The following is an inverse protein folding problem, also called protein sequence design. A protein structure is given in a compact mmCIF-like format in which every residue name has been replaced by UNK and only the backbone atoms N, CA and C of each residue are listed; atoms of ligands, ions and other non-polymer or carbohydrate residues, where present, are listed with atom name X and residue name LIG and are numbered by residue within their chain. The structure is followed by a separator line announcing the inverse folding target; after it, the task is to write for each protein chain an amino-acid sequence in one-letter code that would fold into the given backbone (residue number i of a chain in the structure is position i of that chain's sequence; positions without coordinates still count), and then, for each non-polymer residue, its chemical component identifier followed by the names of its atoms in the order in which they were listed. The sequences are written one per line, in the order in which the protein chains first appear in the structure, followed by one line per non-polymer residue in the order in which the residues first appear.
data_IF_081660289337
#
_entry.id   IF_081660289337
#
_cell.length_a   1.000
_cell.length_b   1.000
_cell.length_c   1.000
_cell.angle_alpha   90.00
_cell.angle_beta   90.00
_cell.angle_gamma   90.00
#
_symmetry.space_group_name_H-M   'P 1'
#
loop_
_entity.id
_entity.type
_entity.pdbx_description
1 polymer ?
#
# COMPACT_ATOMS: atom_id res chain seq x y z
N UNK A 1 -6.68 -41.99 26.05
CA UNK A 1 -6.92 -40.74 25.63
C UNK A 1 -6.86 -39.53 26.11
N UNK A 2 -6.44 -38.26 26.12
CA UNK A 2 -6.27 -37.31 27.18
C UNK A 2 -5.23 -36.30 26.62
N UNK A 3 -4.66 -35.86 25.67
CA UNK A 3 -4.28 -34.51 25.51
C UNK A 3 -4.38 -33.48 26.62
N UNK A 4 -3.87 -33.30 27.15
CA UNK A 4 -3.94 -32.06 27.95
C UNK A 4 -3.37 -30.73 27.20
N UNK A 5 -4.00 -29.67 26.48
CA UNK A 5 -4.38 -28.62 25.75
C UNK A 5 -3.05 -27.55 26.63
N UNK A 6 -2.27 -27.07 25.85
CA UNK A 6 -1.26 -26.19 26.29
C UNK A 6 -2.90 -24.89 26.17
N UNK A 7 -2.49 -24.23 27.77
CA UNK A 7 -3.65 -23.11 28.18
C UNK A 7 -2.45 -21.96 27.42
N UNK A 8 -2.61 -21.42 26.39
CA UNK A 8 -1.64 -20.30 25.94
C UNK A 8 -2.73 -18.95 26.28
N UNK A 9 -2.75 -18.66 27.06
CA UNK A 9 -2.91 -17.31 27.75
C UNK A 9 -2.99 -16.48 26.82
N UNK A 10 -3.49 -15.80 25.65
CA UNK A 10 -3.39 -14.55 25.35
C UNK A 10 -4.10 -13.37 25.58
N UNK A 11 -3.22 -12.43 25.88
CA UNK A 11 -4.03 -11.21 26.89
C UNK A 11 -4.60 -10.16 25.46
N UNK A 12 -6.19 -10.39 25.80
CA UNK A 12 -6.23 -9.51 24.47
C UNK A 12 -7.43 -8.55 25.04
N UNK A 13 -7.05 -7.73 25.90
CA UNK A 13 -7.43 -7.39 26.91
C UNK A 13 -7.61 -5.15 26.55
N UNK A 14 -6.08 -5.11 26.17
CA UNK A 14 -5.52 -4.20 26.37
C UNK A 14 -5.50 -2.66 25.32
N UNK A 15 -6.58 -2.52 24.82
CA UNK A 15 -6.33 -1.28 23.64
C UNK A 15 -7.49 -0.13 23.65
N UNK A 16 -8.13 -0.13 24.27
CA UNK A 16 -8.25 1.03 24.67
C UNK A 16 -7.90 2.26 25.63
N UNK A 17 -6.81 2.33 25.68
CA UNK A 17 -6.13 3.23 26.26
C UNK A 17 -4.42 3.35 25.72
N UNK A 18 -4.49 4.01 24.78
CA UNK A 18 -3.59 5.35 24.49
C UNK A 18 -3.63 6.78 23.75
N UNK A 19 -4.24 7.72 24.80
CA UNK A 19 -2.86 8.01 25.24
C UNK A 19 -2.41 9.22 23.95
N UNK A 20 -3.07 10.54 24.11
CA UNK A 20 -2.97 11.25 23.20
C UNK A 20 -1.53 11.93 23.81
N UNK A 21 -0.35 11.57 23.00
CA UNK A 21 0.70 12.15 23.09
C UNK A 21 1.26 12.64 21.87
N UNK A 22 1.10 14.21 21.46
CA UNK A 22 1.67 14.61 20.54
C UNK A 22 3.26 14.11 20.00
N UNK A 23 3.73 13.34 19.49
CA UNK A 23 4.24 12.96 18.96
C UNK A 23 4.58 13.30 17.73
N UNK A 24 5.31 14.60 17.42
CA UNK A 24 6.35 14.52 16.27
C UNK A 24 6.50 13.76 16.01
N UNK A 25 5.83 13.66 14.69
CA UNK A 25 5.85 12.11 13.51
C UNK A 25 7.31 12.66 12.70
N UNK A 26 8.23 12.33 13.56
CA UNK A 26 9.63 11.81 12.18
C UNK A 26 8.63 11.86 11.07
N UNK A 27 10.32 12.20 10.14
CA UNK A 27 9.72 12.56 8.55
C UNK A 27 9.54 10.67 7.82
N UNK A 28 8.62 10.75 7.54
CA UNK A 28 8.09 9.37 7.47
C UNK A 28 8.69 8.86 5.74
N UNK A 29 9.49 7.85 5.57
CA UNK A 29 10.28 7.70 4.34
C UNK A 29 9.55 6.96 4.01
N UNK A 30 8.81 7.30 2.96
CA UNK A 30 7.95 6.76 1.97
C UNK A 30 9.02 5.91 0.23
N UNK A 31 10.36 6.51 0.27
CA UNK A 31 10.71 5.57 -0.88
C UNK A 31 11.22 3.96 -1.25
N UNK A 32 11.03 3.46 0.26
CA UNK A 32 11.05 2.04 0.17
C UNK A 32 9.74 1.15 -0.10
N UNK A 33 8.41 2.16 0.16
CA UNK A 33 7.02 1.35 -0.26
C UNK A 33 6.94 1.76 -2.11
N UNK A 34 7.43 3.26 -2.03
CA UNK A 34 7.13 3.53 -3.57
C UNK A 34 7.70 2.15 -4.46
N UNK A 35 9.27 1.72 -4.60
CA UNK A 35 9.49 0.60 -5.31
C UNK A 35 9.08 -0.47 -5.35
N UNK A 36 8.56 -1.02 -4.07
CA UNK A 36 8.03 -2.23 -3.58
C UNK A 36 6.27 -2.00 -4.45
N UNK A 37 6.25 -0.70 -4.31
CA UNK A 37 4.54 -0.25 -5.12
C UNK A 37 4.58 -0.33 -6.78
N UNK A 38 5.98 -0.29 -7.23
CA UNK A 38 5.82 -0.14 -8.69
C UNK A 38 6.39 -1.33 -9.02
N UNK A 39 7.31 -2.13 -8.29
CA UNK A 39 7.89 -3.28 -8.66
C UNK A 39 6.66 -4.95 -9.18
N UNK A 40 5.43 -4.77 -7.83
CA UNK A 40 4.48 -5.66 -8.31
C UNK A 40 3.05 -5.12 -8.16
N UNK A 41 2.27 -5.16 -9.75
CA UNK A 41 0.71 -4.66 -9.14
C UNK A 41 -0.09 -5.05 -8.27
N UNK A 42 0.04 -6.50 -7.62
CA UNK A 42 -0.59 -7.06 -6.84
C UNK A 42 -0.42 -6.45 -5.13
N UNK A 43 1.00 -6.12 -5.16
CA UNK A 43 0.87 -4.78 -3.97
C UNK A 43 0.33 -3.63 -3.99
N UNK A 44 0.36 -3.26 -5.14
CA UNK A 44 -0.24 -2.26 -6.02
C UNK A 44 -1.90 -2.27 -5.50
N UNK A 45 -2.44 -2.82 -5.57
CA UNK A 45 -4.20 -3.78 -5.59
C UNK A 45 -4.30 -3.56 -4.35
N UNK A 46 -4.11 -4.45 -3.74
CA UNK A 46 -3.69 -4.66 -1.90
C UNK A 46 -3.28 -3.48 -1.20
N UNK A 47 -2.41 -2.64 -1.73
CA UNK A 47 -2.52 -1.61 -0.77
C UNK A 47 -3.68 -0.33 -1.16
N UNK A 48 -3.89 -0.46 -2.51
CA UNK A 48 -5.22 0.33 -2.56
C UNK A 48 -6.65 -0.13 -2.25
N UNK A 49 -6.79 -1.09 -1.77
CA UNK A 49 -7.94 -1.58 -0.97
C UNK A 49 -7.85 -1.24 0.81
N UNK A 50 -6.66 -1.13 0.97
CA UNK A 50 -6.00 -0.78 2.73
C UNK A 50 -6.29 0.86 2.86
N UNK A 51 -6.44 1.29 1.61
CA UNK A 51 -5.89 3.05 1.99
C UNK A 51 -7.28 3.45 0.97
N UNK A 52 -8.27 3.21 0.72
CA UNK A 52 -9.75 3.24 -0.09
C UNK A 52 -10.65 4.24 1.07
N UNK A 53 -10.56 3.05 2.49
CA UNK A 53 -11.55 3.17 3.61
C UNK A 53 -10.98 3.79 5.13
N UNK A 54 -9.69 3.31 4.73
CA UNK A 54 -8.95 2.87 5.72
C UNK A 54 -9.48 1.75 6.91
N UNK A 55 -10.61 1.53 6.92
CA UNK A 55 -11.38 0.33 7.47
C UNK A 55 -10.36 -1.38 7.71
N UNK A 56 -11.11 -1.90 8.69
CA UNK A 56 -10.89 -3.61 8.47
C UNK A 56 -11.29 -4.09 6.82
N UNK A 57 -10.46 -4.43 6.44
CA UNK A 57 -10.98 -5.73 5.09
C UNK A 57 -10.06 -7.22 5.54
N UNK A 58 -11.49 -7.99 5.06
CA UNK A 58 -11.17 -9.34 5.19
C UNK A 58 -9.90 -10.29 4.22
N UNK A 59 -9.25 -10.85 4.51
CA UNK A 59 -8.04 -11.76 3.69
C UNK A 59 -8.62 -12.17 2.60
N UNK A 60 -10.30 -12.32 2.24
CA UNK A 60 -11.23 -12.60 1.25
C UNK A 60 -11.09 -11.73 0.04
N UNK A 61 -11.81 -10.09 0.38
CA UNK A 61 -11.53 -9.26 0.13
C UNK A 61 -10.16 -9.18 -0.88
N UNK A 62 -9.27 -9.04 0.09
CA UNK A 62 -7.81 -8.65 -0.82
C UNK A 62 -7.48 -9.68 -1.79
N UNK A 63 -7.63 -11.12 -1.58
CA UNK A 63 -7.70 -12.45 -2.62
C UNK A 63 -8.34 -11.72 -3.66
N UNK A 64 -9.59 -10.86 -3.14
CA UNK A 64 -10.19 -11.12 -4.63
C UNK A 64 -10.04 -10.10 -5.67
N UNK A 65 -9.50 -9.11 -4.32
CA UNK A 65 -8.89 -7.91 -5.52
C UNK A 65 -7.47 -8.36 -5.91
N UNK A 66 -6.32 -8.82 -5.09
CA UNK A 66 -5.61 -9.74 -5.72
C UNK A 66 -5.58 -10.57 -7.23
N UNK A 67 -6.77 -10.86 -7.34
CA UNK A 67 -7.17 -11.98 -8.67
C UNK A 67 -7.49 -11.42 -9.41
N UNK A 68 -7.87 -10.15 -9.65
CA UNK A 68 -8.00 -9.28 -10.44
C UNK A 68 -6.70 -9.06 -11.26
N UNK A 69 -5.66 -8.80 -10.84
CA UNK A 69 -4.57 -8.71 -11.35
C UNK A 69 -3.44 -9.99 -11.53
N UNK A 70 -3.47 -10.76 -10.62
CA UNK A 70 -2.92 -12.23 -10.80
C UNK A 70 -3.94 -13.73 -10.50
N UNK A 71 -4.08 -14.36 -11.23
CA UNK A 71 -5.15 -15.18 -10.89
C UNK A 71 -4.74 -16.20 -10.13
N UNK A 72 -4.02 -16.27 -9.91
CA UNK A 72 -3.06 -17.46 -8.58
C UNK A 72 -2.48 -16.87 -7.97
N UNK A 73 -3.46 -15.94 -7.03
CA UNK A 73 -3.19 -15.81 -5.37
C UNK A 73 -3.88 -16.83 -4.45
N UNK A 74 -2.81 -17.16 -3.37
CA UNK A 74 -3.20 -17.74 -2.38
C UNK A 74 -3.20 -16.74 -0.61
N UNK A 75 -4.06 -17.06 0.07
CA UNK A 75 -3.80 -16.22 1.54
C UNK A 75 -2.42 -16.30 2.20
N UNK A 76 -1.69 -16.90 2.15
CA UNK A 76 -0.20 -17.25 2.35
C UNK A 76 0.71 -16.05 1.80
N UNK A 77 0.23 -15.98 0.32
CA UNK A 77 1.17 -14.55 -0.30
C UNK A 77 0.70 -13.29 0.21
N UNK A 78 -0.88 -13.43 0.56
CA UNK A 78 -1.23 -12.15 0.79
C UNK A 78 -0.33 -11.44 2.09
N UNK A 79 -0.84 -12.53 3.27
CA UNK A 79 0.02 -12.52 4.58
C UNK A 79 1.65 -11.62 4.02
N UNK A 80 2.64 -12.60 3.28
CA UNK A 80 3.62 -12.53 2.78
C UNK A 80 3.81 -11.35 2.28
N UNK A 81 2.80 -10.70 1.73
CA UNK A 81 2.76 -9.49 0.91
C UNK A 81 3.20 -8.05 2.00
N UNK A 82 1.44 -8.51 3.05
CA UNK A 82 1.50 -7.48 3.90
C UNK A 82 2.80 -7.42 5.17
N UNK A 83 3.07 -8.76 5.17
CA UNK A 83 4.20 -8.20 6.35
C UNK A 83 5.96 -7.86 5.66
N UNK A 84 5.90 -7.93 4.48
CA UNK A 84 6.93 -7.42 3.81
C UNK A 84 6.77 -5.65 3.62
N UNK A 85 5.13 -5.48 3.34
CA UNK A 85 4.92 -3.82 3.36
C UNK A 85 5.72 -3.42 4.88
N UNK A 86 5.27 -4.28 5.72
CA UNK A 86 5.27 -3.88 7.42
C UNK A 86 6.95 -3.70 7.80
N UNK A 87 8.34 -4.67 7.30
CA UNK A 87 9.13 -4.72 7.34
C UNK A 87 10.16 -3.29 6.15
N UNK A 88 9.66 -3.08 5.12
CA UNK A 88 10.01 -1.94 4.21
C UNK A 88 10.06 -0.54 5.00
N UNK A 89 9.15 -0.45 5.87
CA UNK A 89 9.06 0.83 6.63
C UNK A 89 9.51 0.84 8.01
N UNK A 90 10.07 -0.37 8.46
CA UNK A 90 10.07 -0.60 9.44
C UNK A 90 9.39 -0.12 10.76
N UNK A 91 8.60 0.25 11.00
CA UNK A 91 6.92 -0.22 10.97
C UNK A 91 6.26 -0.16 11.21
N UNK A 92 5.16 -0.34 11.99
CA UNK A 92 3.62 -0.93 11.75
C UNK A 92 2.83 -0.65 10.88
N UNK A 93 3.03 -0.44 9.77
CA UNK A 93 2.05 -0.08 8.37
C UNK A 93 0.85 -0.65 7.92
N UNK A 94 0.32 -1.83 8.35
CA UNK A 94 -0.03 -2.80 8.32
C UNK A 94 -0.70 -2.92 9.57
N UNK A 95 -1.76 -3.26 9.95
CA UNK A 95 -2.33 -4.19 11.12
C UNK A 95 -3.20 -5.35 10.66
N UNK A 96 -3.19 -6.48 11.82
CA UNK A 96 -3.68 -7.55 11.47
C UNK A 96 -4.57 -7.89 13.00
N UNK A 97 -5.99 -8.50 12.83
CA UNK A 97 -6.65 -9.11 14.18
C UNK A 97 -7.40 -10.44 13.55
N UNK A 98 -7.99 -11.27 14.22
CA UNK A 98 -8.82 -12.71 13.73
C UNK A 98 -9.70 -11.73 13.71
N UNK A 99 -10.55 -12.33 12.49
CA UNK A 99 -11.91 -12.27 11.90
C UNK A 99 -12.82 -12.75 13.31
N UNK A 100 -13.56 -11.73 14.03
CA UNK A 100 -14.26 -12.67 15.12
C UNK A 100 -16.04 -12.71 14.21
N UNK A 101 -16.06 -12.02 12.96
CA UNK A 101 -17.69 -11.82 12.21
C UNK A 101 -17.98 -12.88 11.24
N UNK A 102 -16.35 -13.27 10.45
CA UNK A 102 -17.07 -14.35 9.48
C UNK A 102 -16.75 -15.55 9.50
N UNK A 103 -17.73 -16.62 10.64
CA UNK A 103 -17.03 -17.35 10.81
C UNK A 103 -16.72 -18.30 10.32
N UNK A 104 -15.47 -17.88 9.72
CA UNK A 104 -14.59 -18.75 9.45
C UNK A 104 -13.40 -17.81 10.04
N UNK A 105 -11.75 -18.69 10.25
CA UNK A 105 -10.77 -17.81 10.83
C UNK A 105 -9.88 -17.33 10.07
N UNK A 106 -10.39 -16.30 9.01
CA UNK A 106 -9.54 -15.67 8.38
C UNK A 106 -8.89 -14.46 9.03
N UNK A 107 -7.85 -13.83 8.81
CA UNK A 107 -7.09 -12.39 9.43
C UNK A 107 -8.30 -11.20 9.12
N UNK A 108 -8.17 -10.16 9.56
CA UNK A 108 -8.72 -8.94 8.98
C UNK A 108 -7.23 -8.10 9.09
N UNK A 109 -7.46 -7.39 8.01
CA UNK A 109 -6.18 -6.06 7.99
C UNK A 109 -6.71 -4.92 7.44
N UNK A 110 -5.91 -4.36 8.69
CA UNK A 110 -5.79 -2.49 8.41
C UNK A 110 -4.70 -1.86 7.82
N UNK A 111 -4.34 -0.48 7.19
CA UNK A 111 -3.92 0.14 7.49
C UNK A 111 -3.90 0.90 8.60
N UNK A 112 -2.75 1.23 9.16
CA UNK A 112 -2.30 2.04 10.50
C UNK A 112 -2.97 3.28 10.05
N UNK A 113 -3.76 4.06 10.74
CA UNK A 113 -4.24 5.51 10.56
C UNK A 113 -2.75 6.30 10.46
N UNK A 114 -2.23 6.66 11.10
CA UNK A 114 -1.11 7.60 11.19
C UNK A 114 -0.03 7.13 9.58
N UNK A 115 -0.12 6.51 8.93
CA UNK A 115 0.28 6.10 7.64
C UNK A 115 -0.98 6.16 5.86
N UNK A 116 -2.27 6.41 6.55
CA UNK A 116 -3.37 6.57 5.83
C UNK A 116 -3.05 7.62 4.57
N UNK A 117 -2.70 9.08 4.87
CA UNK A 117 -3.04 9.79 4.47
C UNK A 117 -1.15 10.47 3.45
N UNK A 118 0.22 9.53 4.46
CA UNK A 118 1.08 9.71 3.70
C UNK A 118 0.89 8.80 2.39
N UNK A 119 0.63 7.58 2.56
CA UNK A 119 0.14 6.22 1.57
C UNK A 119 -0.79 6.54 0.45
N UNK A 120 -1.76 7.25 1.07
CA UNK A 120 -2.76 7.83 0.14
C UNK A 120 -1.76 9.36 -1.10
N UNK A 121 -1.23 9.79 -0.35
CA UNK A 121 -0.69 11.07 -1.24
C UNK A 121 0.68 10.12 -2.48
N UNK A 122 0.97 9.08 -1.73
CA UNK A 122 2.43 8.81 -2.50
C UNK A 122 1.52 7.90 -4.12
N UNK A 123 0.41 7.12 -3.25
CA UNK A 123 -0.38 6.21 -4.70
C UNK A 123 -0.93 7.53 -5.88
N UNK A 124 -1.59 8.69 -5.41
CA UNK A 124 -1.89 9.92 -6.05
C UNK A 124 -0.87 10.14 -6.77
N UNK A 125 0.39 10.69 -6.29
CA UNK A 125 1.82 10.84 -7.15
C UNK A 125 2.24 9.81 -8.22
N UNK A 126 2.46 8.39 -7.80
CA UNK A 126 2.18 7.83 -8.36
C UNK A 126 1.33 7.41 -10.09
N UNK A 127 0.32 7.83 -9.51
CA UNK A 127 -1.00 7.72 -10.45
C UNK A 127 -1.18 8.58 -11.48
N UNK A 128 -0.07 9.46 -11.46
CA UNK A 128 -0.20 11.54 -11.90
C UNK A 128 0.36 10.34 -13.52
N UNK A 129 0.55 11.03 -14.79
CA UNK A 129 0.82 10.69 -15.82
C UNK A 129 1.99 11.49 -15.24
N UNK A 130 3.21 10.85 -15.57
CA UNK A 130 4.31 11.72 -15.63
C UNK A 130 4.21 12.81 -17.21
N UNK A 131 3.97 14.33 -16.92
CA UNK A 131 4.20 14.76 -18.39
C UNK A 131 5.67 15.04 -18.74
N UNK A 132 5.18 14.01 -20.08
CA UNK A 132 6.79 13.94 -21.00
C UNK A 132 7.19 15.73 -20.60
N UNK A 133 8.28 16.04 -20.33
CA UNK A 133 8.75 17.11 -20.72
C UNK A 133 9.01 17.51 -22.08
N UNK A 134 8.77 17.78 -22.62
CA UNK A 134 8.55 18.16 -24.49
C UNK A 134 10.30 17.97 -24.78
N UNK A 135 10.77 16.53 -25.22
CA UNK A 135 11.67 16.28 -25.24
C UNK A 135 12.58 18.21 -26.25
N UNK A 136 13.38 18.81 -26.13
CA UNK A 136 13.78 20.07 -27.00
C UNK A 136 14.66 19.40 -28.13
N UNK A 137 13.61 18.27 -28.99
CA UNK A 137 13.93 17.77 -30.21
C UNK A 137 13.06 17.92 -31.34
N UNK A 138 12.08 18.54 -30.92
CA UNK A 138 11.11 18.81 -31.77
C UNK A 138 10.48 20.62 -32.49
N UNK A 139 12.00 20.66 -32.50
CA UNK A 139 12.04 21.95 -33.42
C UNK A 139 12.80 21.72 -34.82
N UNK A 140 11.72 20.96 -35.48
CA UNK A 140 11.99 21.10 -36.81
C UNK A 140 11.53 22.59 -37.58
N UNK A 141 13.13 23.08 -37.74
CA UNK A 141 13.74 23.62 -38.72
C UNK A 141 12.83 24.22 -39.35
N UNK A 142 12.18 25.90 -38.99
CA UNK A 142 11.68 26.71 -39.82
C UNK A 142 11.99 27.87 -39.72
N UNK A 143 13.45 28.16 -39.79
CA UNK A 143 13.68 29.91 -39.91
C UNK A 143 14.85 29.31 -41.27
N UNK A 144 14.85 28.90 -42.65
CA UNK A 144 15.83 29.15 -43.57
C UNK A 144 14.53 29.62 -44.25
N UNK A 145 13.55 30.96 -44.58
CA UNK A 145 12.63 30.97 -45.59
C UNK A 145 12.75 32.78 -45.90
N UNK A 146 13.22 33.59 -44.72
CA UNK A 146 13.22 34.62 -44.54
C UNK A 146 14.26 35.65 -45.32
N UNK A 147 15.60 35.52 -45.75
CA UNK A 147 16.32 36.04 -46.41
C UNK A 147 16.82 35.78 -48.09
N UNK A 148 15.84 35.62 -49.04
CA UNK A 148 15.66 35.51 -50.40
C UNK A 148 14.92 36.31 -50.87
N UNK A 149 14.96 37.55 -50.47
CA UNK A 149 14.28 38.52 -51.60
C UNK A 149 14.36 40.29 -50.89
N UNK A 150 15.77 40.63 -51.53
CA UNK A 150 16.17 41.86 -51.41
C UNK A 150 16.79 42.05 -52.76
N UNK A 151 16.75 42.28 -53.82
CA UNK A 151 17.45 42.47 -55.37
C UNK A 151 16.35 44.11 -55.40
#
# INVERSE_FOLDING_TARGET
MGFDAFHGGYDDGQWDRSGSSEKRLDPINLAPLKGAIESDPVRSRVLKVLIEDGAWVTTTDLLRAARQERPIVGAVTIGTILNGLNELVSSRLILSRTSMNSGIDWAEWRINPDWLEPTRSLLRMLSRPKFQSASAADYPQKMDRLLGDTT
#
